data_IF_762248715110
#
_entry.id   IF_762248715110
#
_cell.length_a   1.000
_cell.length_b   1.000
_cell.length_c   1.000
_cell.angle_alpha   90.00
_cell.angle_beta   90.00
_cell.angle_gamma   90.00
#
_symmetry.space_group_name_H-M   'P 1'
#
loop_
_entity.id
_entity.type
_entity.pdbx_description
1 polymer ?
#
# COMPACT_ATOMS: atom_id res chain seq x y z
N UNK A 1 -16.70 0.79 2.17
CA UNK A 1 -15.72 1.81 2.68
C UNK A 1 -15.37 1.32 4.03
N UNK A 2 -14.35 0.34 4.27
CA UNK A 2 -14.41 -0.53 5.68
C UNK A 2 -13.81 0.28 6.83
N UNK A 3 -14.37 0.71 8.06
CA UNK A 3 -13.19 1.52 8.89
C UNK A 3 -12.37 0.45 9.90
N UNK A 4 -11.47 1.18 10.20
CA UNK A 4 -10.61 0.13 10.99
C UNK A 4 -10.06 0.95 12.36
N UNK A 5 -10.43 0.31 13.89
CA UNK A 5 -9.91 1.14 14.73
C UNK A 5 -8.61 0.69 15.30
N UNK A 6 -8.15 0.79 15.50
CA UNK A 6 -6.92 0.32 16.45
C UNK A 6 -5.47 1.15 17.44
N UNK A 7 -5.90 0.70 18.33
CA UNK A 7 -5.08 1.74 19.55
C UNK A 7 -6.15 3.26 19.28
N UNK A 8 -4.86 4.24 19.23
CA UNK A 8 -5.57 5.42 19.45
C UNK A 8 -6.11 5.72 17.69
N UNK A 9 -5.69 5.14 16.71
CA UNK A 9 -5.94 5.24 15.41
C UNK A 9 -7.19 4.62 15.14
N UNK A 10 -7.66 6.08 13.94
CA UNK A 10 -9.25 5.49 13.04
C UNK A 10 -8.77 5.89 11.60
N UNK A 11 -9.05 4.89 10.91
CA UNK A 11 -8.80 4.85 9.33
C UNK A 11 -9.85 4.07 8.43
N UNK A 12 -10.06 4.77 7.72
CA UNK A 12 -10.83 4.12 6.34
C UNK A 12 -9.80 3.18 5.44
N UNK A 13 -10.07 2.17 4.82
CA UNK A 13 -9.47 1.47 4.23
C UNK A 13 -10.33 1.02 2.60
N UNK A 14 -9.41 0.85 1.73
CA UNK A 14 -10.42 0.42 0.12
C UNK A 14 -9.37 0.08 -0.97
N UNK A 15 -9.87 -0.79 -1.64
CA UNK A 15 -9.02 -1.09 -2.67
C UNK A 15 -9.68 -0.40 -4.26
N UNK A 16 -8.92 -0.06 -4.63
CA UNK A 16 -8.71 0.60 -5.89
C UNK A 16 -8.35 -0.26 -7.09
N UNK A 17 -8.77 -0.30 -8.18
CA UNK A 17 -8.02 -1.46 -9.11
C UNK A 17 -6.86 -0.72 -9.96
N UNK A 18 -6.95 0.33 -9.74
CA UNK A 18 -5.60 1.46 -10.03
C UNK A 18 -4.54 1.35 -9.16
N UNK A 19 -4.99 1.96 -8.12
CA UNK A 19 -3.80 2.66 -7.13
C UNK A 19 -3.58 1.61 -6.12
N UNK A 20 -4.66 0.59 -5.63
CA UNK A 20 -4.34 -0.85 -5.34
C UNK A 20 -4.94 -0.36 -3.30
N UNK A 21 -4.07 -0.36 -2.82
CA UNK A 21 -4.73 -0.08 -1.39
C UNK A 21 -4.49 1.14 -1.37
N UNK A 22 -5.67 2.02 -0.95
CA UNK A 22 -5.77 3.56 -0.44
C UNK A 22 -6.32 3.52 0.95
N UNK A 23 -4.96 4.16 1.65
CA UNK A 23 -5.98 4.80 3.14
C UNK A 23 -6.41 6.34 3.06
N UNK A 24 -7.43 6.24 3.67
CA UNK A 24 -8.47 7.55 3.74
C UNK A 24 -8.65 8.05 5.54
N UNK A 25 -8.85 9.45 6.16
CA UNK A 25 -9.57 9.91 7.06
C UNK A 25 -8.77 9.15 8.04
N UNK A 26 -7.04 9.22 8.41
CA UNK A 26 -6.57 8.80 9.31
C UNK A 26 -6.44 9.69 9.98
N UNK A 27 -6.79 9.44 11.31
CA UNK A 27 -7.35 10.06 12.73
C UNK A 27 -6.80 9.52 13.67
N UNK A 28 -6.29 10.54 14.68
CA UNK A 28 -5.39 9.56 16.26
C UNK A 28 -6.18 10.38 17.37
N UNK A 29 -6.83 9.71 18.06
CA UNK A 29 -7.12 10.22 19.38
C UNK A 29 -5.89 10.28 19.91
N UNK A 30 -5.61 11.62 20.64
CA UNK A 30 -4.61 12.56 21.75
C UNK A 30 -5.53 13.11 23.17
N UNK A 31 -5.19 12.37 23.74
CA UNK A 31 -5.81 13.00 25.55
C UNK A 31 -5.70 14.11 25.78
N UNK A 32 -4.89 14.95 25.29
CA UNK A 32 -4.86 16.31 25.80
C UNK A 32 -5.55 17.41 24.57
N UNK A 33 -5.23 17.17 23.45
CA UNK A 33 -5.97 17.94 22.39
C UNK A 33 -7.68 17.01 21.53
N UNK A 34 -7.63 16.22 21.81
CA UNK A 34 -8.82 15.60 21.37
C UNK A 34 -8.38 14.35 20.12
N UNK A 35 -9.62 14.66 19.13
CA UNK A 35 -8.95 13.75 17.71
C UNK A 35 -8.34 14.44 16.81
N UNK A 36 -7.14 14.27 16.42
CA UNK A 36 -6.05 14.67 15.33
C UNK A 36 -6.30 14.20 14.02
N UNK A 37 -6.40 15.00 13.17
CA UNK A 37 -6.68 14.74 11.84
C UNK A 37 -4.99 14.71 10.91
N UNK A 38 -4.33 13.48 10.78
CA UNK A 38 -3.25 13.23 10.46
C UNK A 38 -3.00 12.90 8.65
N UNK A 39 -3.94 12.41 8.13
CA UNK A 39 -3.73 12.41 6.84
C UNK A 39 -5.27 11.94 5.90
N UNK A 40 -6.07 13.03 4.97
CA UNK A 40 -6.73 12.73 4.54
C UNK A 40 -7.40 11.71 3.22
N UNK A 41 -6.17 11.37 2.68
CA UNK A 41 -6.01 10.34 1.95
C UNK A 41 -4.72 10.12 1.24
N UNK A 42 -4.22 8.76 1.58
CA UNK A 42 -2.62 8.47 0.85
C UNK A 42 -2.90 6.74 0.08
N UNK A 43 -2.37 6.56 -0.87
CA UNK A 43 -2.05 5.64 -2.02
C UNK A 43 -0.53 5.90 -2.78
N UNK A 44 -0.13 5.00 -3.12
CA UNK A 44 0.90 4.90 -4.60
C UNK A 44 0.26 5.17 -5.43
N UNK A 45 0.30 6.49 -6.23
CA UNK A 45 0.44 7.10 -7.17
C UNK A 45 0.47 6.48 -8.56
N UNK A 46 1.73 6.19 -8.77
CA UNK A 46 2.55 5.60 -9.66
C UNK A 46 3.78 5.08 -9.42
N UNK A 47 4.17 3.96 -10.07
CA UNK A 47 5.83 3.62 -10.63
C UNK A 47 5.97 3.51 -11.95
N UNK A 48 7.32 4.45 -11.68
CA UNK A 48 7.77 4.44 -13.12
C UNK A 48 9.52 3.57 -12.92
N UNK A 49 8.96 2.27 -13.92
CA UNK A 49 10.17 1.30 -14.12
C UNK A 49 10.93 1.77 -15.14
N UNK A 50 12.24 2.14 -15.31
CA UNK A 50 12.39 2.70 -16.58
C UNK A 50 14.06 1.33 -16.83
N UNK A 51 13.94 0.66 -17.86
CA UNK A 51 15.67 0.26 -18.16
C UNK A 51 16.28 1.36 -18.74
N UNK A 52 17.81 1.17 -18.65
CA UNK A 52 18.81 1.86 -19.10
C UNK A 52 19.76 1.12 -20.14
N UNK A 53 19.02 0.35 -20.93
CA UNK A 53 20.32 0.05 -21.99
C UNK A 53 19.30 -0.02 -22.89
N UNK A 54 20.41 1.12 -24.20
CA UNK A 54 20.02 1.65 -25.37
C UNK A 54 19.74 1.02 -26.21
N UNK A 55 20.33 -0.33 -26.22
CA UNK A 55 19.85 -1.54 -27.50
C UNK A 55 18.31 -1.34 -27.73
N UNK A 56 18.38 -1.90 -29.34
CA UNK A 56 16.76 -1.50 -30.10
C UNK A 56 15.83 -1.96 -29.14
N UNK A 57 16.14 -3.59 -28.71
CA UNK A 57 15.32 -4.29 -27.67
C UNK A 57 14.82 -4.00 -26.81
N UNK A 58 15.84 -2.41 -26.15
CA UNK A 58 15.50 -2.27 -24.53
C UNK A 58 15.01 -0.76 -24.25
N UNK A 59 15.36 -0.08 -25.34
CA UNK A 59 15.78 1.50 -25.57
C UNK A 59 13.80 2.48 -25.09
N UNK A 60 12.76 1.64 -24.85
CA UNK A 60 11.52 1.69 -24.86
C UNK A 60 10.74 1.30 -23.69
N UNK A 61 11.75 0.32 -23.45
CA UNK A 61 11.25 -0.34 -21.76
C UNK A 61 11.05 0.70 -20.58
N UNK A 62 10.07 1.44 -20.50
CA UNK A 62 10.04 2.25 -19.40
C UNK A 62 8.80 2.22 -18.71
N UNK A 63 8.44 1.17 -17.53
CA UNK A 63 7.24 0.89 -17.29
C UNK A 63 6.21 2.04 -16.51
N UNK A 64 4.81 2.20 -16.63
CA UNK A 64 4.30 3.08 -15.79
C UNK A 64 3.33 1.84 -15.03
N UNK A 65 3.70 1.38 -14.27
CA UNK A 65 2.89 0.11 -13.41
C UNK A 65 1.98 0.14 -12.97
N UNK A 66 1.50 1.49 -12.63
CA UNK A 66 -0.22 1.83 -12.00
C UNK A 66 -0.69 2.13 -13.15
N UNK A 67 -0.32 3.59 -14.03
CA UNK A 67 -0.86 3.45 -14.96
C UNK A 67 -1.34 3.13 -16.28
N UNK A 68 -0.39 1.68 -16.59
CA UNK A 68 -0.62 0.81 -17.65
C UNK A 68 -1.06 -0.23 -17.25
N UNK A 69 -0.90 -0.65 -16.31
CA UNK A 69 -0.96 -2.23 -15.77
C UNK A 69 -2.41 -2.35 -14.39
N UNK A 70 -2.28 -1.45 -13.42
CA UNK A 70 -3.03 -0.93 -12.26
C UNK A 70 -2.59 -2.23 -11.04
N UNK A 71 -2.29 -1.26 -10.07
CA UNK A 71 -1.86 -2.27 -8.94
C UNK A 71 -2.70 -2.94 -8.18
N UNK A 72 -4.10 -2.68 -8.28
CA UNK A 72 -5.11 -3.25 -7.77
C UNK A 72 -5.22 -4.35 -8.29
N UNK A 73 -5.36 -4.21 -9.73
CA UNK A 73 -5.84 -5.06 -10.39
C UNK A 73 -4.13 -6.74 -10.91
N UNK A 74 -3.42 -6.17 -10.66
CA UNK A 74 -2.24 -7.09 -10.12
C UNK A 74 -2.23 -7.74 -8.95
N UNK A 75 -2.99 -7.45 -7.85
CA UNK A 75 -2.79 -7.90 -6.18
C UNK A 75 -3.07 -9.19 -6.23
N UNK A 76 -2.30 -9.36 -5.68
CA UNK A 76 -1.93 -11.11 -5.02
C UNK A 76 -2.55 -11.53 -3.83
N UNK A 77 -3.40 -12.98 -3.59
CA UNK A 77 -3.60 -13.58 -2.86
C UNK A 77 -2.57 -13.49 -1.20
N UNK A 78 -2.46 -13.04 -0.38
CA UNK A 78 -1.37 -12.93 0.69
C UNK A 78 -1.42 -14.90 1.21
N UNK A 79 -0.14 -15.37 0.89
CA UNK A 79 -0.06 -16.47 1.65
C UNK A 79 0.34 -16.42 3.18
N UNK A 80 -0.76 -17.00 4.51
CA UNK A 80 -0.74 -16.78 5.38
C UNK A 80 0.58 -17.56 6.36
N UNK A 81 1.16 -16.46 6.95
CA UNK A 81 2.42 -16.77 7.94
C UNK A 81 3.17 -16.54 7.20
N UNK A 82 3.86 -16.98 5.44
CA UNK A 82 4.63 -16.53 4.74
C UNK A 82 4.72 -14.87 4.17
N UNK A 83 3.86 -14.08 3.86
CA UNK A 83 3.50 -13.09 3.76
C UNK A 83 2.39 -11.92 4.81
N UNK A 84 2.09 -12.94 5.45
CA UNK A 84 1.04 -12.38 6.76
C UNK A 84 1.19 -12.88 8.22
N UNK A 85 2.29 -12.65 9.00
CA UNK A 85 2.50 -13.44 10.00
C UNK A 85 2.08 -13.29 11.17
N UNK A 86 1.43 -13.94 11.58
CA UNK A 86 0.50 -13.60 12.90
C UNK A 86 0.72 -12.90 14.42
N UNK A 87 1.63 -12.45 14.35
CA UNK A 87 2.08 -12.24 15.74
C UNK A 87 3.83 -11.11 15.31
N UNK A 88 3.04 -9.77 15.67
CA UNK A 88 4.30 -8.85 15.90
C UNK A 88 4.66 -8.76 16.65
N UNK A 89 5.77 -8.74 17.24
CA UNK A 89 6.49 -8.78 18.91
C UNK A 89 6.27 -7.42 19.73
N UNK A 90 6.70 -7.28 20.76
CA UNK A 90 6.19 -6.20 21.80
C UNK A 90 6.70 -4.49 21.57
N UNK A 91 6.33 -4.27 20.60
CA UNK A 91 5.88 -2.68 20.25
C UNK A 91 4.63 -2.87 19.12
N UNK A 92 3.09 -2.94 19.88
CA UNK A 92 2.43 -3.34 18.80
C UNK A 92 2.55 -2.36 17.76
N UNK A 93 2.17 -2.52 16.29
CA UNK A 93 2.07 -1.72 15.44
C UNK A 93 1.17 -2.67 14.03
N UNK A 94 0.28 -2.10 13.74
CA UNK A 94 -0.62 -2.53 12.99
C UNK A 94 -0.01 -2.16 11.52
N UNK A 95 -0.27 -3.06 10.58
CA UNK A 95 0.44 -3.06 9.29
C UNK A 95 -0.41 -3.38 8.48
N UNK A 96 -1.16 -2.67 7.51
CA UNK A 96 -1.74 -3.29 6.13
C UNK A 96 -1.31 -3.02 4.87
N UNK A 97 -1.43 -4.62 4.75
CA UNK A 97 -0.16 -4.65 3.72
C UNK A 97 -1.19 -5.27 2.19
N UNK A 98 -0.21 -4.84 1.34
CA UNK A 98 -0.93 -5.54 0.03
C UNK A 98 0.46 -6.29 -0.69
N UNK A 99 0.51 -6.85 -1.98
CA UNK A 99 1.22 -7.32 -2.06
C UNK A 99 0.40 -7.22 -3.64
N UNK A 100 1.33 -7.14 -5.04
CA UNK A 100 1.17 -6.97 -6.86
C UNK A 100 2.17 -7.19 -7.51
N UNK A 101 1.93 -7.91 -8.78
CA UNK A 101 3.03 -8.79 -9.53
C UNK A 101 2.63 -7.86 -10.94
N UNK A 102 3.74 -7.15 -11.32
CA UNK A 102 3.32 -6.66 -12.62
C UNK A 102 4.31 -7.10 -13.56
N UNK A 103 4.51 -7.60 -14.29
CA UNK A 103 5.08 -8.81 -15.70
C UNK A 103 5.89 -9.06 -14.17
N UNK A 104 7.49 -9.13 -14.55
CA UNK A 104 8.58 -10.28 -13.74
C UNK A 104 9.11 -9.44 -12.34
N UNK A 105 7.80 -8.62 -11.78
CA UNK A 105 8.54 -7.91 -10.55
C UNK A 105 7.44 -8.66 -9.43
N UNK A 106 7.44 -8.44 -8.67
CA UNK A 106 6.44 -8.48 -7.22
C UNK A 106 7.19 -7.44 -6.13
N UNK A 107 5.93 -6.34 -6.20
CA UNK A 107 5.55 -5.38 -4.59
C UNK A 107 4.82 -5.62 -3.66
N UNK A 108 5.63 -5.37 -2.40
CA UNK A 108 4.92 -5.37 -0.84
C UNK A 108 4.83 -3.90 -0.84
N UNK A 109 3.64 -3.36 -0.18
CA UNK A 109 3.27 -2.13 0.29
C UNK A 109 2.39 -2.22 1.24
N UNK A 110 3.02 -1.22 2.45
CA UNK A 110 2.81 -2.01 3.63
C UNK A 110 2.50 -0.20 4.18
N UNK A 111 1.03 -0.28 4.59
CA UNK A 111 0.86 0.78 5.76
C UNK A 111 0.81 0.64 6.96
N UNK A 112 1.82 1.17 7.62
CA UNK A 112 2.17 0.86 9.61
C UNK A 112 1.81 1.81 9.93
N UNK A 113 0.90 2.16 11.20
CA UNK A 113 0.31 2.72 12.08
C UNK A 113 1.07 2.55 13.68
N UNK A 114 1.58 3.48 14.16
CA UNK A 114 2.70 3.61 14.82
C UNK A 114 2.22 4.27 16.39
#
# INVERSE_FOLDING_TARGET
MDTVKWANWEFHIKADQRAGLVISRAMVEDSESGELSVMYKGFSSELFVPYMDPDENWYFKTYMDAGEYGLGVTALPLLPLNDSPREARPKVTLVARMAASVGNYDYIFDWEMV
#
